data_IF_852409591482
#
_entry.id   IF_852409591482
#
_cell.length_a   1.000
_cell.length_b   1.000
_cell.length_c   1.000
_cell.angle_alpha   90.00
_cell.angle_beta   90.00
_cell.angle_gamma   90.00
#
_symmetry.space_group_name_H-M   'P 1'
#
loop_
_entity.id
_entity.type
_entity.pdbx_description
1 polymer ?
#
# COMPACT_ATOMS: atom_id res chain seq x y z
N UNK A 1 6.30 -13.64 -0.80
CA UNK A 1 6.31 -13.56 0.58
C UNK A 1 4.80 -13.06 0.11
N UNK A 2 3.98 -13.52 1.42
CA UNK A 2 2.55 -12.41 2.35
C UNK A 2 3.07 -11.78 3.09
N UNK A 3 3.10 -10.47 2.86
CA UNK A 3 3.41 -9.16 3.97
C UNK A 3 2.42 -9.11 4.72
N UNK A 4 2.48 -8.84 5.93
CA UNK A 4 1.52 -8.82 6.60
C UNK A 4 0.59 -7.03 6.66
N UNK A 5 0.33 -6.55 6.65
CA UNK A 5 -0.35 -4.96 7.04
C UNK A 5 -1.49 -5.05 8.18
N UNK A 6 -0.70 -4.22 9.07
CA UNK A 6 -1.82 -4.55 10.29
C UNK A 6 -2.03 -3.28 10.13
N UNK A 7 -3.80 -2.70 9.88
CA UNK A 7 -4.33 -1.93 9.82
C UNK A 7 -5.13 -1.25 11.18
N UNK A 8 -4.83 -1.87 12.22
CA UNK A 8 -5.60 -1.30 13.74
C UNK A 8 -4.29 -0.43 14.57
N UNK A 9 -3.50 -0.28 13.86
CA UNK A 9 -2.28 -0.04 14.94
C UNK A 9 -2.39 2.36 14.53
N UNK A 10 -3.15 2.28 13.48
CA UNK A 10 -3.92 3.95 12.93
C UNK A 10 -5.42 3.35 12.89
N UNK A 11 -6.04 3.32 13.47
CA UNK A 11 -7.70 3.12 13.90
C UNK A 11 -8.34 3.93 13.23
N UNK A 12 -7.81 5.40 13.05
CA UNK A 12 -8.65 6.19 12.35
C UNK A 12 -8.43 6.47 10.79
N UNK A 13 -7.14 5.88 9.96
CA UNK A 13 -6.67 5.22 8.86
C UNK A 13 -7.15 4.67 8.05
N UNK A 14 -8.05 3.37 9.02
CA UNK A 14 -9.14 2.69 8.28
C UNK A 14 -10.34 3.39 7.59
N UNK A 15 -10.95 4.37 8.65
CA UNK A 15 -12.29 5.42 8.14
C UNK A 15 -11.73 6.26 7.66
N UNK A 16 -10.96 6.90 7.28
CA UNK A 16 -10.52 7.61 6.65
C UNK A 16 -10.32 7.33 4.83
N UNK A 17 -9.79 6.27 4.83
CA UNK A 17 -9.22 5.40 3.48
C UNK A 17 -10.45 5.32 3.31
N UNK A 18 -11.43 4.62 3.67
CA UNK A 18 -12.85 3.95 3.68
C UNK A 18 -13.72 5.36 3.34
N UNK A 19 -14.10 6.30 3.92
CA UNK A 19 -14.96 7.58 3.26
C UNK A 19 -14.40 8.28 2.69
N UNK A 20 -12.89 8.33 2.31
CA UNK A 20 -12.53 9.65 1.36
C UNK A 20 -12.04 8.68 0.16
N UNK A 21 -11.81 7.57 0.25
CA UNK A 21 -11.25 6.60 -1.21
C UNK A 21 -12.13 5.65 -1.62
N UNK A 22 -12.89 5.08 -0.69
CA UNK A 22 -13.90 3.74 -0.90
C UNK A 22 -12.65 2.72 -1.43
N UNK A 23 -11.98 2.67 -0.20
CA UNK A 23 -10.96 1.42 -0.78
C UNK A 23 -10.73 0.99 0.85
N UNK A 24 -11.18 -0.41 0.82
CA UNK A 24 -11.16 -1.08 2.21
C UNK A 24 -9.88 -1.61 2.40
N UNK A 25 -9.45 -2.55 3.59
CA UNK A 25 -8.70 -2.59 4.14
C UNK A 25 -7.59 -3.97 3.60
N UNK A 26 -8.92 -4.43 3.32
CA UNK A 26 -8.49 -5.85 2.23
C UNK A 26 -8.34 -5.18 0.91
N UNK A 27 -8.87 -4.68 0.14
CA UNK A 27 -8.37 -4.53 -1.16
C UNK A 27 -7.24 -3.46 -1.24
N UNK A 28 -6.79 -3.02 -0.13
CA UNK A 28 -5.31 -2.33 0.22
C UNK A 28 -4.33 -3.09 0.19
N UNK A 29 -4.24 -4.46 1.10
CA UNK A 29 -3.67 -5.50 1.70
C UNK A 29 -3.43 -6.94 -0.13
N UNK A 30 -4.40 -6.50 -0.23
CA UNK A 30 -4.21 -7.31 -1.85
C UNK A 30 -3.32 -6.22 -3.39
N UNK A 31 -3.20 -4.90 -3.02
CA UNK A 31 -2.34 -4.23 -3.73
C UNK A 31 -0.71 -4.62 -2.80
N UNK A 32 -0.53 -4.60 -1.93
CA UNK A 32 0.65 -4.66 -1.14
C UNK A 32 1.16 -6.34 -1.38
N UNK A 33 0.31 -7.08 -1.91
CA UNK A 33 0.07 -8.67 -1.93
C UNK A 33 0.61 -8.60 -3.15
N UNK A 34 0.71 -7.93 -4.14
CA UNK A 34 1.02 -7.83 -5.58
C UNK A 34 1.98 -8.19 -5.92
N UNK A 35 2.37 -9.54 -6.50
CA UNK A 35 3.46 -9.90 -6.93
C UNK A 35 4.30 -9.06 -7.92
N UNK A 36 3.71 -8.30 -8.52
CA UNK A 36 4.34 -6.92 -9.46
C UNK A 36 3.81 -5.77 -9.02
N UNK A 37 4.12 -5.70 -7.63
CA UNK A 37 3.72 -4.46 -6.79
C UNK A 37 5.37 -3.47 -6.84
N UNK A 38 5.25 -2.35 -6.70
CA UNK A 38 6.03 -1.55 -6.85
C UNK A 38 6.67 -0.63 -5.50
N UNK A 39 7.47 -0.97 -4.63
CA UNK A 39 7.62 -0.95 -4.02
C UNK A 39 9.21 0.23 -4.00
N UNK A 40 8.51 1.63 -2.90
CA UNK A 40 9.50 2.91 -2.78
C UNK A 40 9.30 3.18 -1.22
N UNK A 41 10.73 2.55 -0.88
CA UNK A 41 10.85 2.71 0.42
C UNK A 41 12.41 3.62 0.44
N UNK A 42 12.32 5.02 1.06
CA UNK A 42 11.22 5.83 1.89
C UNK A 42 10.38 6.40 0.48
N UNK A 43 9.01 6.45 0.31
CA UNK A 43 8.13 7.07 -0.36
C UNK A 43 8.69 8.43 -0.77
N UNK A 44 8.93 8.36 -2.19
CA UNK A 44 10.07 9.78 -2.67
C UNK A 44 8.61 10.68 -2.88
N UNK A 45 7.76 10.83 -1.70
CA UNK A 45 6.92 12.63 -1.75
C UNK A 45 6.40 12.50 0.06
N UNK A 46 7.22 11.46 0.70
CA UNK A 46 7.39 11.54 1.83
C UNK A 46 8.03 12.62 2.58
N UNK A 47 7.57 13.66 3.27
CA UNK A 47 8.72 14.77 4.09
C UNK A 47 9.69 13.97 5.07
N UNK A 48 8.71 13.80 6.03
CA UNK A 48 9.78 12.67 6.82
C UNK A 48 10.40 11.51 6.07
N UNK A 49 10.22 10.72 5.43
CA UNK A 49 11.09 9.83 5.07
C UNK A 49 10.90 8.57 6.07
N UNK A 50 9.72 8.63 6.90
CA UNK A 50 9.63 7.31 7.30
C UNK A 50 8.42 6.38 7.07
N UNK A 51 8.02 6.72 5.67
CA UNK A 51 6.90 6.26 5.01
C UNK A 51 7.20 5.42 3.56
N UNK A 52 6.61 4.11 3.48
CA UNK A 52 6.85 3.32 2.36
C UNK A 52 5.87 3.56 1.29
N UNK A 53 5.51 3.94 0.02
CA UNK A 53 4.93 4.04 -0.92
C UNK A 53 4.69 2.35 -1.74
N UNK A 54 3.28 1.56 -1.67
CA UNK A 54 2.98 0.75 -2.52
C UNK A 54 2.03 1.09 -3.64
N UNK A 55 2.67 0.60 -4.90
CA UNK A 55 1.83 0.34 -6.04
C UNK A 55 1.46 -0.60 -6.56
N UNK A 56 0.39 -1.39 -6.37
CA UNK A 56 -0.22 -2.65 -6.71
C UNK A 56 -1.55 -2.99 -7.52
N UNK A 57 -1.54 -4.09 -8.07
CA UNK A 57 -3.12 -4.21 -8.28
C UNK A 57 -4.15 -5.10 -7.60
N UNK A 58 -5.47 -4.45 -6.96
CA UNK A 58 -6.24 -4.82 -6.17
C UNK A 58 -6.92 -5.63 -6.96
N UNK A 59 -7.36 -7.15 -7.10
CA UNK A 59 -7.99 -8.09 -7.93
C UNK A 59 -9.62 -7.47 -7.38
N UNK A 60 -10.06 -7.49 -6.38
CA UNK A 60 -11.36 -6.84 -5.44
C UNK A 60 -11.82 -5.55 -6.14
N UNK A 61 -10.81 -4.27 -6.14
CA UNK A 61 -11.19 -3.17 -6.57
C UNK A 61 -11.08 -3.14 -8.13
N UNK A 62 -10.45 -3.78 -8.75
CA UNK A 62 -10.28 -4.37 -10.29
C UNK A 62 -9.64 -2.79 -10.30
N UNK A 63 -8.31 -2.61 -9.59
CA UNK A 63 -7.53 -1.40 -10.12
C UNK A 63 -5.96 -1.28 -9.38
N UNK A 64 -5.47 -0.60 -9.90
CA UNK A 64 -4.05 -0.63 -9.37
C UNK A 64 -4.66 0.70 -8.23
N UNK A 65 -3.77 0.09 -7.52
CA UNK A 65 -4.33 0.88 -6.26
C UNK A 65 -2.61 1.31 -5.11
N UNK A 66 -2.46 2.72 -4.81
CA UNK A 66 -1.66 3.61 -4.00
C UNK A 66 -1.65 3.38 -2.58
N UNK A 67 -0.50 2.74 -1.98
CA UNK A 67 -1.06 2.32 -0.47
C UNK A 67 0.09 2.92 0.22
N UNK A 68 -0.04 3.61 1.40
CA UNK A 68 0.87 3.99 2.28
C UNK A 68 1.03 3.39 2.82
N UNK A 69 2.48 2.57 3.84
CA UNK A 69 2.74 1.82 5.00
C UNK A 69 3.71 2.88 5.71
N UNK A 70 3.51 2.14 7.03
CA UNK A 70 4.87 2.24 8.13
C UNK A 70 5.79 1.04 8.23
N UNK A 71 7.08 1.04 8.58
CA UNK A 71 7.83 0.16 9.44
C UNK A 71 7.20 -0.74 10.26
N UNK A 72 7.23 -1.92 10.52
CA UNK A 72 6.45 -2.15 12.38
C UNK A 72 7.77 -2.57 12.84
N UNK A 73 7.96 -1.89 13.98
CA UNK A 73 8.53 -2.33 14.88
C UNK A 73 8.23 -3.45 15.61
N UNK A 74 9.00 -4.68 14.95
CA UNK A 74 8.64 -6.17 15.31
C UNK A 74 9.59 -6.83 15.80
N UNK A 75 10.00 -7.00 17.06
CA UNK A 75 11.26 -7.80 17.20
C UNK A 75 11.14 -9.48 17.32
N UNK A 76 10.05 -9.65 16.91
CA UNK A 76 9.19 -11.27 16.49
C UNK A 76 9.72 -11.44 14.98
N UNK A 77 10.61 -12.00 14.41
CA UNK A 77 10.21 -13.46 13.28
C UNK A 77 9.92 -13.10 11.70
N UNK A 78 9.40 -11.43 11.39
CA UNK A 78 8.73 -11.29 10.65
C UNK A 78 8.70 -9.69 9.98
N UNK A 79 9.38 -8.98 9.20
CA UNK A 79 9.15 -7.78 8.86
C UNK A 79 7.51 -7.84 8.73
N UNK A 80 6.71 -7.00 9.52
CA UNK A 80 5.41 -5.67 9.19
C UNK A 80 5.45 -5.05 8.80
N UNK A 81 4.03 -4.57 8.59
CA UNK A 81 3.72 -3.03 8.06
C UNK A 81 2.58 -2.61 8.80
N UNK A 82 2.69 -1.25 9.25
CA UNK A 82 1.16 -0.42 9.23
C UNK A 82 0.96 0.47 8.39
N UNK A 83 -0.28 -0.32 8.42
CA UNK A 83 -1.46 0.57 6.69
C UNK A 83 -1.72 2.15 7.22
N UNK A 84 -1.75 3.26 6.54
CA UNK A 84 -1.73 4.32 7.10
C UNK A 84 -2.90 4.52 5.89
N UNK A 85 -2.55 4.53 4.85
CA UNK A 85 -3.86 5.14 3.86
C UNK A 85 -3.54 4.11 2.73
N UNK A 86 -4.83 4.25 1.29
CA UNK A 86 -4.62 3.81 0.10
C UNK A 86 -5.92 4.04 -0.85
N UNK A 87 -5.31 4.74 -1.71
CA UNK A 87 -6.54 5.00 -2.64
C UNK A 87 -5.75 4.79 -4.40
N UNK A 88 -6.95 4.69 -5.49
CA UNK A 88 -7.11 4.24 -6.60
C UNK A 88 -5.52 5.14 -7.52
N UNK A 89 -4.94 4.12 -8.08
CA UNK A 89 -3.64 5.33 -8.39
C UNK A 89 -3.97 5.91 -9.75
N UNK A 90 -3.26 7.49 -9.75
CA UNK A 90 -3.17 8.53 -10.96
C UNK A 90 -2.60 7.31 -12.06
N UNK A 91 -2.95 8.07 -13.07
CA UNK A 91 -2.46 7.62 -14.97
C UNK A 91 -1.10 7.44 -14.71
N UNK A 92 0.11 7.94 -14.14
CA UNK A 92 1.48 7.87 -14.29
C UNK A 92 2.17 7.12 -12.84
N UNK A 93 1.20 6.51 -11.84
CA UNK A 93 1.89 5.82 -11.14
C UNK A 93 1.04 4.36 -11.89
N UNK A 94 -0.39 4.26 -12.24
CA UNK A 94 -0.76 3.23 -13.10
C UNK A 94 0.23 2.65 -14.26
N UNK A 95 0.37 3.99 -14.74
CA UNK A 95 1.59 3.74 -16.43
C UNK A 95 2.54 2.84 -16.05
N UNK A 96 3.52 3.23 -14.87
CA UNK A 96 4.92 2.70 -14.34
C UNK A 96 4.96 1.46 -13.80
N UNK A 97 3.02 1.11 -12.84
CA UNK A 97 3.33 -0.25 -12.52
C UNK A 97 3.20 -1.29 -13.72
N UNK A 98 2.48 -1.05 -15.02
CA UNK A 98 2.35 -1.75 -16.24
C UNK A 98 3.50 -1.75 -17.00
N UNK A 99 4.08 -1.63 -16.92
CA UNK A 99 5.67 -0.85 -17.78
C UNK A 99 6.10 -1.75 -16.95
N UNK A 100 6.83 -1.88 -15.76
CA UNK A 100 7.61 -2.82 -14.72
C UNK A 100 6.72 -3.91 -15.25
N UNK A 101 5.18 -4.46 -14.74
CA UNK A 101 4.70 -5.56 -14.74
C UNK A 101 5.02 -6.24 -15.70
N UNK A 102 4.98 -5.78 -17.13
CA UNK A 102 5.35 -6.62 -18.45
C UNK A 102 6.26 -6.62 -18.77
N UNK A 103 7.37 -6.22 -18.16
CA UNK A 103 9.15 -6.28 -18.51
C UNK A 103 9.50 -7.56 -18.08
#
# INVERSE_FOLDING_TARGET
MIEKVDWTFLPDAVDHMFSRHQVSPGEATEAVNDVDALWFDPDPKSRSGLSVRVIGYSQTARAILTVILLHADTELDGSGWYGVNGWRSNSTDSRRYREEAEG
#
